data_IF_880798280216
#
_entry.id   IF_880798280216
#
_cell.length_a   1.000
_cell.length_b   1.000
_cell.length_c   1.000
_cell.angle_alpha   90.00
_cell.angle_beta   90.00
_cell.angle_gamma   90.00
#
_symmetry.space_group_name_H-M   'P 1'
#
loop_
_entity.id
_entity.type
_entity.pdbx_description
1 polymer ?
#
# COMPACT_ATOMS: atom_id res chain seq x y z
N UNK A 1 10.72 -0.64 -6.31
CA UNK A 1 11.71 1.01 -5.92
C UNK A 1 13.19 0.46 -5.76
N UNK A 2 14.12 1.61 -6.72
CA UNK A 2 15.30 0.50 -7.21
C UNK A 2 16.52 1.19 -6.07
N UNK A 3 15.92 1.70 -4.78
CA UNK A 3 17.02 2.05 -3.52
C UNK A 3 17.67 2.76 -3.93
N UNK A 4 17.37 4.09 -4.92
CA UNK A 4 18.08 5.42 -4.96
C UNK A 4 16.74 6.69 -4.25
N UNK A 5 17.79 6.82 -3.36
CA UNK A 5 16.85 8.50 -2.58
C UNK A 5 16.03 9.02 -2.90
N UNK A 6 14.82 8.88 -2.41
CA UNK A 6 13.54 9.38 -2.83
C UNK A 6 13.19 9.80 -3.61
N UNK A 7 13.96 9.32 -5.28
CA UNK A 7 13.52 10.06 -6.37
C UNK A 7 11.96 9.71 -6.99
N UNK A 8 11.76 8.43 -6.91
CA UNK A 8 9.91 8.12 -7.18
C UNK A 8 9.19 8.98 -6.22
N UNK A 9 9.32 9.22 -5.35
CA UNK A 9 8.51 10.17 -4.54
C UNK A 9 8.67 11.65 -5.17
N UNK A 10 9.82 12.70 -5.84
CA UNK A 10 10.18 13.83 -5.62
C UNK A 10 9.29 13.86 -7.10
N UNK A 11 9.97 12.62 -8.19
CA UNK A 11 9.27 12.93 -9.50
C UNK A 11 7.38 12.69 -9.31
N UNK A 12 6.84 11.61 -8.70
CA UNK A 12 5.70 12.14 -8.17
C UNK A 12 5.08 13.59 -7.71
N UNK A 13 5.92 14.27 -6.75
CA UNK A 13 5.53 15.27 -6.29
C UNK A 13 5.37 16.46 -7.80
N UNK A 14 6.63 16.10 -8.62
CA UNK A 14 6.80 17.15 -9.84
C UNK A 14 5.85 16.71 -11.07
N UNK A 15 5.65 15.68 -11.09
CA UNK A 15 4.67 15.30 -12.09
C UNK A 15 2.88 15.78 -11.58
N UNK A 16 2.46 16.03 -10.02
CA UNK A 16 1.43 16.46 -9.30
C UNK A 16 1.15 18.49 -9.75
N UNK A 17 2.90 18.39 -9.78
CA UNK A 17 3.04 20.05 -9.91
C UNK A 17 2.47 20.24 -11.13
N UNK A 18 2.76 19.19 -12.25
CA UNK A 18 2.86 19.93 -13.74
C UNK A 18 1.30 19.51 -14.10
N UNK A 19 0.71 18.00 -13.62
CA UNK A 19 -0.75 18.27 -13.64
C UNK A 19 -1.41 19.54 -13.39
N UNK A 20 -1.46 20.23 -11.60
CA UNK A 20 -1.89 20.90 -11.59
C UNK A 20 -1.47 22.56 -12.36
N UNK A 21 -0.44 22.72 -13.11
CA UNK A 21 -0.28 24.05 -13.67
C UNK A 21 -1.02 24.17 -15.32
N UNK A 22 -1.43 22.51 -15.72
CA UNK A 22 -2.12 21.99 -16.96
C UNK A 22 -3.29 22.65 -16.95
N UNK A 23 -4.00 22.88 -15.35
CA UNK A 23 -5.21 22.83 -14.56
C UNK A 23 -5.81 21.53 -14.96
N UNK A 24 -5.37 20.50 -15.19
CA UNK A 24 -6.31 19.17 -15.10
C UNK A 24 -6.53 18.71 -13.99
N UNK A 25 -5.88 19.07 -12.59
CA UNK A 25 -6.58 18.74 -11.64
C UNK A 25 -6.32 20.02 -10.67
N UNK A 26 -6.94 19.71 -9.13
CA UNK A 26 -7.07 20.90 -8.02
C UNK A 26 -7.57 22.62 -8.78
N UNK A 27 -8.60 22.80 -9.68
CA UNK A 27 -8.65 23.38 -10.54
C UNK A 27 -10.39 24.04 -10.94
N UNK A 28 -11.24 24.52 -11.19
CA UNK A 28 -12.02 24.41 -11.87
C UNK A 28 -12.49 23.09 -13.11
N UNK A 29 -13.59 22.66 -13.29
CA UNK A 29 -13.88 21.66 -14.62
C UNK A 29 -13.12 22.59 -15.72
N UNK A 30 -12.28 21.64 -16.40
CA UNK A 30 -11.90 22.05 -17.79
C UNK A 30 -12.45 21.44 -19.06
N UNK A 31 -13.11 21.99 -19.44
CA UNK A 31 -13.79 22.15 -20.62
C UNK A 31 -12.38 21.91 -22.21
N UNK A 32 -12.36 20.51 -21.74
CA UNK A 32 -11.53 20.19 -23.27
C UNK A 32 -12.24 20.45 -25.03
N UNK A 33 -13.35 20.41 -25.23
CA UNK A 33 -14.28 20.81 -26.39
C UNK A 33 -13.47 22.05 -26.76
N UNK A 34 -13.05 22.71 -26.05
CA UNK A 34 -12.99 24.33 -26.47
C UNK A 34 -11.55 24.62 -26.94
N UNK A 35 -10.34 23.47 -26.08
CA UNK A 35 -9.30 23.62 -26.55
C UNK A 35 -8.27 23.05 -28.38
N UNK A 36 -9.77 22.55 -29.11
CA UNK A 36 -9.54 22.57 -30.29
C UNK A 36 -8.05 21.19 -30.72
N UNK A 37 -8.35 19.82 -29.15
CA UNK A 37 -7.86 18.79 -29.46
C UNK A 37 -8.42 17.80 -30.09
N UNK A 38 -7.34 17.30 -31.10
CA UNK A 38 -7.62 15.71 -31.35
C UNK A 38 -8.53 14.82 -29.93
N UNK A 39 -9.37 13.83 -30.41
CA UNK A 39 -9.73 12.76 -30.04
C UNK A 39 -8.74 11.88 -28.62
N UNK A 40 -7.90 11.55 -30.14
CA UNK A 40 -6.91 11.16 -29.03
C UNK A 40 -6.52 11.80 -27.87
N UNK A 41 -6.03 12.58 -28.02
CA UNK A 41 -5.39 13.70 -27.23
C UNK A 41 -6.61 14.18 -25.62
N UNK A 42 -8.07 14.09 -25.89
CA UNK A 42 -8.85 14.45 -25.14
C UNK A 42 -8.67 13.11 -24.26
N UNK A 43 -8.91 11.83 -25.19
CA UNK A 43 -8.17 10.50 -24.01
C UNK A 43 -7.48 10.51 -23.26
N UNK A 44 -6.16 10.71 -23.75
CA UNK A 44 -5.24 10.85 -23.33
C UNK A 44 -4.88 12.00 -21.92
N UNK A 45 -5.08 13.00 -21.78
CA UNK A 45 -5.51 14.16 -21.13
C UNK A 45 -6.24 13.59 -19.83
N UNK A 46 -7.53 12.99 -20.06
CA UNK A 46 -8.41 12.61 -19.16
C UNK A 46 -7.52 11.07 -18.37
N UNK A 47 -7.01 10.32 -19.37
CA UNK A 47 -6.54 9.53 -18.31
C UNK A 47 -5.24 10.03 -17.50
N UNK A 48 -4.68 10.75 -18.11
CA UNK A 48 -3.33 11.34 -17.53
C UNK A 48 -4.04 12.00 -15.95
N UNK A 49 -4.73 12.50 -16.61
CA UNK A 49 -5.59 13.46 -14.45
C UNK A 49 -5.96 12.65 -13.83
N UNK A 50 -6.93 11.37 -14.32
CA UNK A 50 -7.17 10.46 -13.03
C UNK A 50 -6.36 9.30 -12.62
N UNK A 51 -5.02 9.19 -13.73
CA UNK A 51 -4.25 8.52 -13.56
C UNK A 51 -3.33 8.99 -12.47
N UNK A 52 -3.07 10.39 -12.17
CA UNK A 52 -2.24 11.08 -10.90
C UNK A 52 -2.83 11.14 -9.74
N UNK A 53 -4.71 11.36 -9.86
CA UNK A 53 -5.28 11.09 -8.93
C UNK A 53 -5.38 9.40 -8.00
N UNK A 54 -5.07 8.79 -9.46
CA UNK A 54 -4.88 6.70 -8.71
C UNK A 54 -3.70 6.75 -7.50
N UNK A 55 -2.69 7.54 -8.97
CA UNK A 55 -1.24 7.30 -7.86
C UNK A 55 -1.16 8.19 -6.69
N UNK A 56 -1.47 9.62 -6.50
CA UNK A 56 -1.32 10.13 -5.78
C UNK A 56 -2.35 9.66 -3.76
N UNK A 57 -3.25 9.35 -4.88
CA UNK A 57 -4.26 8.53 -3.00
C UNK A 57 -3.38 7.04 -2.83
N UNK A 58 -2.57 6.60 -3.87
CA UNK A 58 -2.03 5.19 -3.44
C UNK A 58 -0.92 5.87 -2.18
N UNK A 59 0.19 6.56 -3.02
CA UNK A 59 1.39 6.15 -2.67
C UNK A 59 0.69 7.50 -1.27
N UNK A 60 0.31 8.82 -0.97
CA UNK A 60 0.16 9.20 -0.03
C UNK A 60 -0.49 8.75 1.27
N UNK A 61 -1.54 7.96 0.89
CA UNK A 61 -2.39 6.78 1.68
C UNK A 61 -1.15 5.87 2.20
N UNK A 62 -0.19 5.27 1.47
CA UNK A 62 0.62 4.43 2.04
C UNK A 62 1.78 4.94 2.86
N UNK A 63 1.90 6.06 2.71
CA UNK A 63 2.87 6.95 3.47
C UNK A 63 2.29 8.08 4.82
N UNK A 64 1.01 7.78 4.90
CA UNK A 64 0.39 8.14 5.88
C UNK A 64 0.37 9.68 5.90
N UNK A 65 0.37 10.33 4.34
CA UNK A 65 0.24 11.06 4.44
C UNK A 65 -1.17 11.67 3.88
N UNK A 66 -1.57 13.29 3.66
CA UNK A 66 -2.78 13.45 2.89
C UNK A 66 -2.49 13.65 1.69
N UNK A 67 -3.40 13.33 0.88
CA UNK A 67 -3.30 13.39 -1.01
C UNK A 67 -3.51 14.45 -1.24
N UNK A 68 -2.25 14.68 -2.09
CA UNK A 68 -2.44 16.63 -2.76
C UNK A 68 -3.17 16.81 -3.67
N UNK A 69 -3.75 15.80 -4.16
CA UNK A 69 -4.94 15.66 -5.50
C UNK A 69 -6.12 16.15 -4.46
N UNK A 70 -6.87 17.21 -4.34
CA UNK A 70 -8.30 17.33 -3.80
C UNK A 70 -9.36 17.57 -4.83
N UNK A 71 -9.06 17.20 -5.79
CA UNK A 71 -9.76 17.34 -7.00
C UNK A 71 -9.38 17.04 -8.86
N UNK A 72 -9.64 16.15 -9.49
CA UNK A 72 -10.25 16.26 -10.93
C UNK A 72 -10.89 17.03 -11.80
N UNK A 73 -9.95 17.94 -12.54
CA UNK A 73 -10.97 18.89 -13.15
C UNK A 73 -11.63 18.62 -14.48
N UNK A 74 -11.70 17.24 -14.76
CA UNK A 74 -12.06 16.65 -16.27
C UNK A 74 -12.86 15.60 -15.81
N UNK A 75 -13.94 15.69 -16.82
CA UNK A 75 -15.16 13.99 -16.28
C UNK A 75 -14.55 12.93 -16.51
N UNK A 76 -14.62 11.98 -16.08
CA UNK A 76 -14.92 10.37 -15.69
C UNK A 76 -14.71 9.90 -16.94
N UNK A 77 -13.73 8.89 -17.49
CA UNK A 77 -13.68 8.16 -18.72
C UNK A 77 -14.84 7.03 -18.77
N UNK A 78 -15.30 6.97 -19.83
CA UNK A 78 -16.28 6.16 -20.09
C UNK A 78 -16.00 4.55 -19.61
N UNK A 79 -16.79 4.18 -18.40
CA UNK A 79 -16.74 2.68 -17.82
C UNK A 79 -16.85 1.78 -18.79
N UNK A 80 -17.51 1.94 -19.72
CA UNK A 80 -17.56 1.28 -21.45
C UNK A 80 -16.94 1.28 -22.24
N UNK A 81 -15.57 1.87 -22.41
CA UNK A 81 -14.76 2.45 -23.26
C UNK A 81 -13.67 1.35 -23.96
N UNK A 82 -13.50 0.51 -23.46
CA UNK A 82 -13.17 -1.37 -23.58
C UNK A 82 -14.01 -2.10 -24.17
N UNK A 83 -13.58 -2.22 -25.18
CA UNK A 83 -15.08 -3.63 -26.07
C UNK A 83 -14.71 -4.78 -25.36
N UNK A 84 -16.05 -5.48 -25.66
CA UNK A 84 -15.54 -6.91 -25.20
C UNK A 84 -14.99 -7.96 -25.65
N UNK A 85 -13.69 -7.45 -26.75
CA UNK A 85 -12.60 -8.27 -27.23
C UNK A 85 -11.21 -7.39 -26.42
N UNK A 86 -11.44 -6.62 -25.59
CA UNK A 86 -10.16 -6.78 -24.76
C UNK A 86 -9.60 -7.57 -23.62
N UNK A 87 -8.93 -8.38 -24.28
CA UNK A 87 -8.16 -9.40 -23.38
C UNK A 87 -7.24 -9.30 -22.64
N UNK A 88 -7.00 -9.21 -21.01
CA UNK A 88 -5.76 -9.60 -20.58
C UNK A 88 -5.06 -11.25 -20.35
N UNK A 89 -3.77 -11.25 -20.91
CA UNK A 89 -3.04 -12.80 -21.05
C UNK A 89 -2.17 -12.86 -19.58
N UNK A 90 -2.30 -13.86 -19.06
CA UNK A 90 -1.32 -14.12 -18.67
C UNK A 90 0.19 -14.00 -18.91
N UNK A 91 0.86 -13.49 -18.12
CA UNK A 91 2.44 -13.71 -18.48
C UNK A 91 3.70 -13.86 -17.47
N UNK A 92 4.35 -14.56 -17.48
CA UNK A 92 4.83 -15.64 -18.53
C UNK A 92 4.17 -17.11 -19.18
N UNK A 93 3.14 -17.15 -18.06
CA UNK A 93 2.20 -18.33 -18.12
C UNK A 93 1.40 -18.34 -19.48
N UNK A 94 1.04 -19.51 -20.01
CA UNK A 94 0.29 -20.03 -21.47
C UNK A 94 -0.93 -20.28 -20.48
N UNK A 95 -1.29 -19.91 -19.81
CA UNK A 95 -2.87 -19.86 -19.15
C UNK A 95 -3.78 -18.89 -20.03
N UNK A 96 -4.91 -19.47 -20.30
CA UNK A 96 -5.90 -19.00 -21.42
C UNK A 96 -6.38 -17.28 -21.32
N UNK A 97 -6.33 -16.89 -21.72
CA UNK A 97 -6.95 -15.05 -22.00
C UNK A 97 -7.94 -14.86 -21.01
N UNK A 98 -8.27 -13.97 -20.33
CA UNK A 98 -9.61 -13.72 -19.73
C UNK A 98 -10.00 -11.89 -20.25
N UNK A 99 -10.76 -11.96 -20.06
CA UNK A 99 -11.51 -10.29 -20.08
C UNK A 99 -10.78 -9.75 -19.48
N UNK A 100 -10.44 -8.81 -19.91
CA UNK A 100 -9.36 -7.40 -19.40
C UNK A 100 -10.30 -6.64 -18.14
N UNK A 101 -11.34 -6.11 -18.15
CA UNK A 101 -11.85 -5.14 -17.65
C UNK A 101 -11.71 -3.71 -17.12
N UNK A 102 -10.56 -3.50 -17.98
CA UNK A 102 -9.37 -2.38 -17.65
C UNK A 102 -10.58 -1.05 -17.34
N UNK A 103 -11.53 -0.39 -17.87
CA UNK A 103 -12.11 0.32 -17.96
C UNK A 103 -13.37 0.37 -16.61
N UNK A 104 -13.78 -1.34 -16.49
CA UNK A 104 -14.28 -0.69 -15.50
C UNK A 104 -13.94 -0.78 -14.26
N UNK A 105 -12.36 -1.76 -14.37
CA UNK A 105 -11.28 -1.46 -13.22
C UNK A 105 -11.03 -0.15 -12.79
N UNK A 106 -10.92 0.89 -13.93
CA UNK A 106 -10.28 1.47 -13.36
C UNK A 106 -11.26 3.01 -13.38
N UNK A 107 -12.77 2.86 -14.00
CA UNK A 107 -13.63 3.52 -12.85
C UNK A 107 -13.59 3.06 -11.16
N UNK A 108 -13.79 2.08 -11.03
CA UNK A 108 -13.81 1.55 -9.68
C UNK A 108 -12.88 1.77 -9.26
N UNK A 109 -11.43 1.82 -9.59
CA UNK A 109 -10.36 2.27 -9.15
C UNK A 109 -10.34 3.86 -8.48
N UNK A 110 -10.78 4.79 -9.25
CA UNK A 110 -11.60 6.14 -8.83
C UNK A 110 -12.17 6.06 -8.02
N UNK A 111 -13.05 5.80 -8.21
CA UNK A 111 -14.66 5.92 -7.40
C UNK A 111 -13.41 5.96 -6.02
N UNK A 112 -12.64 4.02 -5.87
CA UNK A 112 -11.92 4.47 -4.37
C UNK A 112 -11.49 5.25 -3.77
N UNK A 113 -10.27 5.52 -4.92
CA UNK A 113 -9.48 7.05 -4.75
C UNK A 113 -10.05 8.25 -3.77
N UNK A 114 -11.38 8.21 -4.62
CA UNK A 114 -12.18 9.44 -3.83
C UNK A 114 -12.25 8.72 -1.81
N UNK A 115 -12.98 7.79 -1.49
CA UNK A 115 -12.56 7.96 -0.72
C UNK A 115 -11.18 7.65 0.27
N UNK A 116 -10.30 6.99 -0.53
CA UNK A 116 -9.21 6.99 0.08
C UNK A 116 -8.41 8.63 0.50
N UNK A 117 -8.82 9.25 -0.50
CA UNK A 117 -8.29 10.67 -0.33
C UNK A 117 -8.88 11.15 0.62
N UNK A 118 -10.43 10.97 1.08
CA UNK A 118 -11.36 11.62 1.97
C UNK A 118 -10.61 11.12 3.05
N UNK A 119 -10.05 10.12 3.31
CA UNK A 119 -9.74 9.13 4.35
C UNK A 119 -8.34 9.60 4.97
N UNK A 120 -7.58 9.81 4.11
CA UNK A 120 -6.21 10.67 3.82
C UNK A 120 -6.04 12.09 4.80
N UNK A 121 -7.27 12.66 4.20
CA UNK A 121 -7.16 14.18 4.01
C UNK A 121 -7.96 14.12 5.84
N UNK A 122 -8.40 13.34 6.07
CA UNK A 122 -9.68 13.15 7.74
C UNK A 122 -8.00 12.73 8.47
N UNK A 123 -7.59 11.82 8.46
CA UNK A 123 -6.32 10.78 9.43
C UNK A 123 -5.06 11.93 9.54
N UNK A 124 -4.50 12.34 8.56
CA UNK A 124 -3.53 13.07 8.65
C UNK A 124 -3.09 14.91 8.01
N UNK A 125 -4.48 15.51 7.87
CA UNK A 125 -4.67 16.58 7.69
C UNK A 125 -4.95 17.44 9.12
N UNK A 126 -4.46 18.47 9.48
CA UNK A 126 -4.97 18.95 10.53
C UNK A 126 -6.15 18.99 11.09
N UNK A 127 -6.45 18.33 12.45
CA UNK A 127 -7.58 17.48 13.48
C UNK A 127 -8.29 18.81 13.60
N UNK A 128 -9.31 18.95 12.83
CA UNK A 128 -10.09 20.34 13.45
C UNK A 128 -10.64 19.79 15.22
N UNK A 129 -10.56 20.46 16.06
CA UNK A 129 -10.16 20.41 17.56
C UNK A 129 -11.87 20.27 17.84
N UNK A 130 -12.51 20.08 16.89
CA UNK A 130 -14.35 19.76 17.82
C UNK A 130 -15.07 18.49 17.01
N UNK A 131 -14.87 18.32 16.21
CA UNK A 131 -15.49 16.80 15.36
C UNK A 131 -15.06 15.80 15.55
N UNK A 132 -16.81 15.10 15.95
CA UNK A 132 -17.20 13.54 16.42
C UNK A 132 -15.95 12.63 15.37
N UNK A 133 -14.80 12.49 15.63
CA UNK A 133 -13.81 11.52 14.56
C UNK A 133 -14.56 10.15 14.76
N UNK A 134 -15.03 9.42 15.49
CA UNK A 134 -15.91 8.32 15.69
C UNK A 134 -16.82 8.38 14.68
N UNK A 135 -17.68 9.61 14.50
CA UNK A 135 -18.75 9.35 13.55
C UNK A 135 -18.41 9.83 12.04
N UNK A 136 -17.49 10.26 11.78
CA UNK A 136 -16.33 10.34 10.71
C UNK A 136 -15.65 9.05 10.30
N UNK A 137 -15.74 8.34 10.83
CA UNK A 137 -14.86 7.26 10.81
C UNK A 137 -15.85 6.22 10.16
N UNK A 138 -16.55 6.27 10.94
CA UNK A 138 -18.17 5.54 10.41
C UNK A 138 -18.43 5.70 9.55
N UNK A 139 -18.58 6.92 8.81
CA UNK A 139 -18.80 7.14 7.21
C UNK A 139 -18.00 6.46 6.48
N UNK A 140 -16.62 7.31 6.11
CA UNK A 140 -16.04 6.13 5.61
C UNK A 140 -16.21 4.85 5.79
N UNK A 141 -15.86 4.06 7.03
CA UNK A 141 -16.21 2.57 6.89
C UNK A 141 -17.52 2.48 6.21
N UNK A 142 -18.79 3.04 6.33
CA UNK A 142 -19.82 2.79 5.72
C UNK A 142 -19.67 3.28 4.25
N UNK A 143 -19.13 3.67 3.45
CA UNK A 143 -18.80 4.16 2.12
C UNK A 143 -17.94 3.37 1.35
N UNK A 144 -17.11 2.86 2.15
CA UNK A 144 -16.10 1.51 2.16
C UNK A 144 -16.91 0.17 1.98
N UNK A 145 -17.69 -0.26 2.42
CA UNK A 145 -18.52 -1.34 2.67
C UNK A 145 -19.55 -1.26 1.29
N UNK A 146 -20.05 -0.06 1.06
CA UNK A 146 -21.02 0.42 -0.01
C UNK A 146 -20.42 0.38 -1.55
N UNK A 147 -19.21 0.37 -1.65
CA UNK A 147 -18.23 0.45 -2.62
C UNK A 147 -17.92 -1.31 -2.76
N UNK A 148 -17.33 -1.60 -1.76
CA UNK A 148 -17.11 -3.30 -2.18
C UNK A 148 -18.67 -4.54 -2.35
N UNK A 149 -19.89 -3.97 -1.77
CA UNK A 149 -21.08 -4.26 -1.97
C UNK A 149 -21.71 -4.01 -3.37
N UNK A 150 -21.58 -2.90 -4.00
CA UNK A 150 -21.50 -2.41 -5.34
C UNK A 150 -20.65 -2.77 -6.43
N UNK A 151 -19.28 -4.01 -6.25
CA UNK A 151 -18.66 -3.87 -7.11
C UNK A 151 -19.81 -5.54 -8.27
N UNK A 152 -19.36 -5.59 -9.09
CA UNK A 152 -19.75 -6.18 -9.90
C UNK A 152 -19.62 -7.68 -9.80
N UNK A 153 -20.15 -8.56 -10.51
CA UNK A 153 -19.89 -10.04 -10.01
C UNK A 153 -18.80 -10.77 -10.36
N UNK A 154 -18.05 -10.14 -11.98
CA UNK A 154 -17.26 -10.69 -12.09
C UNK A 154 -15.53 -10.17 -11.81
N UNK A 155 -15.70 -9.01 -10.84
CA UNK A 155 -15.07 -8.70 -9.57
C UNK A 155 -14.64 -9.61 -8.29
N UNK A 156 -15.77 -10.22 -7.88
CA UNK A 156 -15.59 -11.36 -7.22
C UNK A 156 -13.91 -12.39 -7.14
N UNK A 157 -13.45 -12.61 -6.23
CA UNK A 157 -12.44 -13.19 -5.69
C UNK A 157 -12.85 -14.90 -5.99
N UNK A 158 -13.74 -15.11 -6.05
CA UNK A 158 -13.90 -16.72 -6.30
C UNK A 158 -14.34 -17.19 -7.75
N UNK A 159 -14.37 -15.40 -8.40
CA UNK A 159 -14.62 -15.82 -10.38
C UNK A 159 -12.61 -15.38 -10.69
N UNK A 160 -12.08 -15.77 -9.68
CA UNK A 160 -10.63 -15.77 -10.72
C UNK A 160 -10.33 -14.60 -11.00
N UNK A 161 -10.60 -13.24 -10.95
CA UNK A 161 -10.18 -12.19 -12.28
C UNK A 161 -8.77 -11.66 -12.17
N UNK A 162 -8.75 -10.98 -13.68
CA UNK A 162 -7.50 -10.69 -14.13
C UNK A 162 -6.46 -9.82 -12.28
N UNK A 163 -5.15 -9.44 -12.55
CA UNK A 163 -4.72 -9.51 -10.93
C UNK A 163 -5.02 -7.73 -10.64
N UNK A 164 -5.23 -6.86 -11.48
CA UNK A 164 -4.92 -5.44 -11.49
C UNK A 164 -6.46 -5.63 -10.77
N UNK A 165 -7.41 -6.57 -10.54
CA UNK A 165 -8.96 -6.35 -9.88
C UNK A 165 -8.52 -7.22 -8.48
N UNK A 166 -7.61 -8.53 -8.22
CA UNK A 166 -7.19 -8.69 -7.28
C UNK A 166 -6.70 -7.13 -6.26
N UNK A 167 -5.27 -6.61 -6.79
CA UNK A 167 -4.99 -5.42 -6.38
C UNK A 167 -6.18 -4.35 -5.65
N UNK A 168 -7.21 -4.37 -6.62
CA UNK A 168 -7.83 -3.28 -6.25
C UNK A 168 -8.40 -3.89 -5.01
N UNK A 169 -9.13 -5.03 -4.51
CA UNK A 169 -9.85 -5.89 -3.66
C UNK A 169 -8.79 -5.38 -2.17
N UNK A 170 -7.30 -5.78 -2.83
CA UNK A 170 -6.45 -5.29 -2.08
C UNK A 170 -6.05 -3.92 -1.11
N UNK A 171 -6.42 -3.12 -2.12
CA UNK A 171 -6.39 -1.89 -1.44
C UNK A 171 -7.96 -1.58 -0.90
N UNK A 172 -8.63 -1.94 -1.37
CA UNK A 172 -9.83 -1.79 0.03
C UNK A 172 -9.80 -2.36 1.47
N UNK A 173 -8.91 -3.22 1.47
CA UNK A 173 -8.69 -4.13 2.81
C UNK A 173 -7.36 -3.65 3.57
N UNK A 174 -6.58 -2.98 2.42
CA UNK A 174 -5.55 -1.69 3.27
C UNK A 174 -6.46 -0.33 3.66
N UNK A 175 -7.08 -0.18 3.13
CA UNK A 175 -8.06 1.19 3.80
C UNK A 175 -8.62 0.96 4.86
N UNK A 176 -9.45 -0.33 4.94
CA UNK A 176 -10.23 -0.64 5.91
C UNK A 176 -9.21 -0.71 6.84
N UNK A 177 -7.96 -1.45 6.99
CA UNK A 177 -6.78 -1.60 8.64
C UNK A 177 -6.18 -0.22 8.73
N UNK A 178 -5.61 1.04 7.85
CA UNK A 178 -5.31 2.23 8.28
C UNK A 178 -6.96 2.65 8.84
N UNK A 179 -7.95 2.84 8.60
CA UNK A 179 -9.39 3.04 9.42
C UNK A 179 -9.13 2.68 11.04
N UNK A 180 -9.17 1.61 10.49
CA UNK A 180 -9.49 0.15 12.06
C UNK A 180 -7.85 1.07 12.78
N UNK A 181 -6.78 0.80 12.55
CA UNK A 181 -5.61 1.55 13.00
C UNK A 181 -5.10 2.94 13.35
N UNK A 182 -6.29 3.55 12.89
CA UNK A 182 -6.21 4.91 13.22
C UNK A 182 -5.16 5.86 12.45
N UNK A 183 -5.08 5.25 11.38
CA UNK A 183 -4.12 5.51 10.35
C UNK A 183 -2.63 5.99 10.97
N UNK A 184 -2.22 4.78 12.18
CA UNK A 184 -0.91 4.66 12.79
C UNK A 184 -0.05 5.55 13.35
N UNK A 185 -0.94 6.66 14.18
CA UNK A 185 -0.44 7.24 15.47
C UNK A 185 -1.84 6.99 16.20
N UNK A 186 -1.38 6.14 17.20
CA UNK A 186 -2.46 5.50 18.10
C UNK A 186 -2.97 6.42 19.06
N UNK A 187 -4.05 6.52 18.44
CA UNK A 187 -4.94 7.90 19.11
C UNK A 187 -6.55 7.35 19.75
N UNK A 188 -6.17 7.01 20.78
CA UNK A 188 -7.75 6.55 21.86
C UNK A 188 -8.10 8.14 22.07
N UNK A 189 -8.97 8.73 21.11
CA UNK A 189 -9.26 10.37 21.35
C UNK A 189 -10.44 10.27 22.12
N UNK A 190 -10.97 9.46 22.70
CA UNK A 190 -12.45 9.18 22.70
C UNK A 190 -12.55 9.27 24.42
N UNK A 191 -13.32 10.78 23.91
CA UNK A 191 -14.14 11.34 25.91
C UNK A 191 -14.90 10.12 25.69
N UNK A 192 -14.96 8.73 26.57
CA UNK A 192 -15.63 7.91 27.16
C UNK A 192 -15.72 6.85 27.73
N UNK A 193 -16.31 6.25 28.57
CA UNK A 193 -15.83 5.10 29.68
C UNK A 193 -14.89 4.22 29.43
N UNK A 194 -14.06 4.10 30.29
CA UNK A 194 -13.02 2.50 29.73
C UNK A 194 -13.23 1.57 28.86
N UNK A 195 -14.93 1.13 29.51
CA UNK A 195 -15.12 0.13 28.98
C UNK A 195 -15.44 0.20 27.35
N UNK A 196 -16.19 1.16 27.11
CA UNK A 196 -16.74 1.75 25.74
C UNK A 196 -15.49 1.47 25.08
N UNK A 197 -14.12 2.17 25.25
CA UNK A 197 -12.52 2.70 24.56
C UNK A 197 -12.14 0.51 24.20
N UNK A 198 -12.30 -0.06 25.55
CA UNK A 198 -12.04 -1.76 25.19
C UNK A 198 -12.92 -2.23 23.92
N UNK A 199 -14.38 -2.35 24.49
CA UNK A 199 -15.18 -2.82 22.95
C UNK A 199 -14.64 -2.29 21.72
N UNK A 200 -14.39 -0.96 21.81
CA UNK A 200 -13.96 -0.59 20.20
C UNK A 200 -12.68 -1.25 19.95
N UNK A 201 -11.73 -0.99 20.73
CA UNK A 201 -10.11 -1.67 20.31
C UNK A 201 -10.57 -3.04 19.78
N UNK A 202 -11.61 -3.46 20.40
CA UNK A 202 -11.71 -4.91 20.35
C UNK A 202 -12.26 -5.25 19.09
N UNK A 203 -13.26 -4.31 18.37
CA UNK A 203 -14.22 -4.26 17.52
C UNK A 203 -12.92 -3.71 16.05
N UNK A 204 -12.08 -3.16 16.34
CA UNK A 204 -11.00 -2.21 15.58
C UNK A 204 -9.70 -3.75 15.12
N UNK A 205 -9.55 -4.23 16.29
CA UNK A 205 -8.45 -5.25 16.11
C UNK A 205 -9.27 -6.66 15.23
N UNK A 206 -10.45 -6.63 15.64
CA UNK A 206 -10.94 -7.85 15.03
C UNK A 206 -11.72 -7.61 13.33
N UNK A 207 -11.49 -6.07 13.29
CA UNK A 207 -11.84 -5.43 11.63
C UNK A 207 -10.69 -5.47 10.86
N UNK A 208 -9.28 -4.97 11.63
CA UNK A 208 -8.27 -4.85 10.83
C UNK A 208 -7.53 -6.66 10.81
N UNK A 209 -7.71 -7.19 11.48
CA UNK A 209 -7.53 -8.70 11.33
C UNK A 209 -8.41 -9.65 10.46
N UNK A 210 -9.42 -9.42 10.14
CA UNK A 210 -10.55 -10.15 9.20
C UNK A 210 -9.85 -9.44 7.90
N UNK A 211 -9.80 -8.26 7.46
CA UNK A 211 -8.84 -7.28 6.62
C UNK A 211 -7.40 -8.37 6.40
N UNK A 212 -6.74 -8.40 6.88
CA UNK A 212 -5.50 -8.89 6.66
C UNK A 212 -5.43 -10.41 6.42
N UNK A 213 -6.77 -11.05 6.64
CA UNK A 213 -6.85 -12.92 6.31
C UNK A 213 -7.42 -12.41 4.75
N UNK A 214 -8.40 -11.64 4.90
CA UNK A 214 -8.80 -11.37 3.42
C UNK A 214 -7.62 -10.88 2.51
N UNK A 215 -6.95 -10.22 2.98
CA UNK A 215 -5.47 -9.75 1.91
C UNK A 215 -4.73 -11.24 1.69
N UNK A 216 -4.45 -12.02 2.66
CA UNK A 216 -4.06 -13.69 2.69
C UNK A 216 -4.51 -14.24 1.86
N UNK A 217 -6.15 -15.02 1.62
CA UNK A 217 -6.21 -15.14 0.75
C UNK A 217 -7.10 -14.61 -0.56
N UNK A 218 -6.72 -13.32 -0.97
CA UNK A 218 -6.31 -12.76 -2.06
C UNK A 218 -5.23 -12.91 -3.12
N UNK A 219 -4.02 -12.55 -2.07
CA UNK A 219 -2.38 -12.80 -2.55
C UNK A 219 -2.20 -15.10 -2.18
N UNK A 220 -3.33 -15.80 -2.15
CA UNK A 220 -2.78 -17.07 -2.68
C UNK A 220 -3.59 -17.00 -3.96
N UNK A 221 -4.77 -16.59 -4.00
CA UNK A 221 -5.47 -16.18 -5.53
C UNK A 221 -4.11 -15.99 -6.50
N UNK A 222 -3.70 -15.26 -6.22
CA UNK A 222 -2.84 -14.46 -7.28
C UNK A 222 -1.56 -15.39 -7.58
N UNK A 223 -1.10 -15.70 -6.29
CA UNK A 223 -0.07 -16.69 -6.54
C UNK A 223 -0.43 -18.37 -7.66
N UNK A 224 -1.55 -18.50 -6.96
CA UNK A 224 -1.92 -19.59 -7.68
C UNK A 224 -2.34 -19.62 -9.34
N UNK A 225 -3.06 -18.27 -9.40
CA UNK A 225 -3.44 -17.54 -10.77
C UNK A 225 -2.06 -17.14 -11.66
N UNK A 226 -1.50 -16.78 -11.09
CA UNK A 226 -0.31 -15.82 -11.74
C UNK A 226 1.28 -15.53 -10.91
N UNK A 227 1.44 -16.37 -10.37
CA UNK A 227 2.25 -16.58 -9.58
C UNK A 227 2.89 -15.15 -8.43
N UNK A 228 3.91 -14.82 -7.88
CA UNK A 228 4.09 -13.94 -7.11
C UNK A 228 5.65 -12.93 -7.71
N UNK A 229 6.28 -13.61 -8.24
CA UNK A 229 7.44 -13.16 -9.31
C UNK A 229 7.36 -12.21 -9.97
N UNK A 230 6.39 -11.44 -10.55
CA UNK A 230 5.99 -9.91 -11.09
C UNK A 230 4.52 -9.50 -10.33
N UNK A 231 4.16 -10.30 -9.26
CA UNK A 231 3.34 -9.20 -8.58
C UNK A 231 3.72 -7.70 -8.62
N UNK A 232 2.76 -6.87 -8.49
CA UNK A 232 2.79 -5.34 -8.64
C UNK A 232 3.31 -4.87 -7.12
N UNK A 233 3.81 -3.51 -7.07
CA UNK A 233 4.79 -3.23 -6.29
C UNK A 233 3.92 -2.88 -4.52
N UNK A 234 2.36 -2.80 -5.03
CA UNK A 234 1.32 -2.44 -4.17
C UNK A 234 1.54 -3.60 -3.35
N UNK A 235 1.20 -4.58 -4.34
CA UNK A 235 0.92 -6.08 -3.33
C UNK A 235 2.15 -6.49 -2.26
N UNK A 236 3.21 -6.16 -2.15
CA UNK A 236 4.16 -6.04 -1.47
C UNK A 236 3.84 -5.23 0.08
N UNK A 237 3.15 -4.14 -0.47
CA UNK A 237 3.02 -3.03 0.83
C UNK A 237 1.64 -3.85 1.33
N UNK A 238 0.91 -4.54 0.63
CA UNK A 238 -0.08 -4.62 1.34
C UNK A 238 -0.37 -6.06 2.02
N UNK A 239 0.80 -7.10 1.33
CA UNK A 239 0.74 -8.09 1.90
C UNK A 239 1.88 -8.12 3.58
N UNK A 240 3.00 -6.50 3.18
CA UNK A 240 3.31 -6.86 4.74
C UNK A 240 2.23 -5.52 5.63
N UNK A 241 1.50 -5.09 5.27
CA UNK A 241 0.44 -4.48 6.53
C UNK A 241 -0.11 -5.60 6.79
N UNK A 242 -0.77 -6.67 6.08
CA UNK A 242 -1.73 -7.72 6.80
C UNK A 242 -0.58 -8.38 7.36
N UNK A 243 0.55 -8.56 7.27
CA UNK A 243 1.47 -9.47 8.42
C UNK A 243 1.75 -8.89 9.06
N UNK A 244 1.93 -7.52 9.52
CA UNK A 244 2.09 -6.93 10.67
C UNK A 244 0.71 -6.86 11.49
N UNK A 245 -0.49 -6.91 10.85
CA UNK A 245 -1.55 -6.45 11.10
C UNK A 245 -1.56 -7.74 11.85
N UNK A 246 -1.08 -9.10 11.65
CA UNK A 246 -1.45 -10.10 12.38
C UNK A 246 -0.41 -10.33 12.99
N UNK A 247 0.46 -9.76 13.22
CA UNK A 247 1.26 -9.89 13.65
C UNK A 247 1.19 -8.91 15.40
N UNK A 248 0.87 -8.15 15.08
CA UNK A 248 0.42 -7.09 16.16
C UNK A 248 -0.69 -7.32 17.02
N UNK A 249 -1.28 -8.47 16.86
CA UNK A 249 -2.71 -9.37 17.19
C UNK A 249 -2.19 -10.16 18.79
N UNK A 250 -2.56 -10.23 19.62
CA UNK A 250 -2.31 -10.60 20.96
C UNK A 250 -2.43 -12.07 20.73
N UNK A 251 -3.74 -13.06 19.73
CA UNK A 251 -3.81 -14.16 19.57
C UNK A 251 -2.48 -14.65 18.39
N UNK A 252 -1.34 -13.94 17.71
CA UNK A 252 -0.76 -14.45 16.89
C UNK A 252 -0.11 -15.43 16.88
N UNK A 253 -0.59 -16.32 16.02
CA UNK A 253 0.68 -17.43 16.14
C UNK A 253 1.54 -17.86 14.63
N UNK A 254 2.24 -18.12 14.63
CA UNK A 254 3.70 -18.30 13.80
C UNK A 254 3.16 -19.12 12.58
N UNK A 255 2.31 -20.82 13.43
CA UNK A 255 1.94 -22.07 12.52
C UNK A 255 0.59 -21.38 11.49
N UNK A 256 -0.12 -20.80 11.98
CA UNK A 256 -1.15 -19.85 11.35
C UNK A 256 -1.02 -20.22 9.67
N UNK A 257 -1.77 -20.46 9.25
CA UNK A 257 -2.00 -21.27 7.79
C UNK A 257 -1.97 -19.77 6.72
N UNK A 258 -2.52 -18.93 7.02
CA UNK A 258 -2.62 -17.69 6.42
C UNK A 258 -1.65 -16.55 6.72
N UNK A 259 -1.06 -16.47 7.68
CA UNK A 259 -0.24 -15.75 8.04
C UNK A 259 1.27 -17.03 7.35
N UNK A 260 0.98 -18.25 7.36
CA UNK A 260 2.26 -18.27 6.87
C UNK A 260 2.51 -18.90 5.21
N UNK A 261 1.50 -19.12 4.49
CA UNK A 261 1.33 -18.82 3.08
C UNK A 261 1.37 -17.04 2.79
N UNK A 262 1.07 -16.36 3.43
CA UNK A 262 1.40 -14.61 2.96
C UNK A 262 2.77 -14.33 3.13
N UNK A 263 3.54 -15.00 4.39
CA UNK A 263 4.96 -14.92 4.63
C UNK A 263 5.73 -15.76 3.10
N UNK A 264 5.04 -16.66 2.69
CA UNK A 264 5.80 -17.28 1.49
C UNK A 264 5.22 -16.63 0.66
N UNK A 265 4.31 -15.72 0.61
CA UNK A 265 4.50 -14.70 -0.72
C UNK A 265 4.80 -13.58 -1.08
N UNK A 266 5.07 -13.00 0.04
CA UNK A 266 6.14 -11.69 0.86
C UNK A 266 7.67 -11.80 0.62
N UNK A 267 8.03 -13.05 1.05
CA UNK A 267 9.52 -13.55 0.60
C UNK A 267 10.09 -13.27 -1.22
N UNK A 268 8.63 -13.64 -1.83
CA UNK A 268 9.03 -13.87 -3.17
C UNK A 268 9.01 -12.42 -3.78
N UNK A 269 7.81 -11.60 -3.52
CA UNK A 269 7.72 -10.35 -3.92
C UNK A 269 9.33 -9.40 -2.86
N UNK A 270 9.55 -9.17 -2.04
CA UNK A 270 10.44 -8.71 -1.32
C UNK A 270 11.70 -8.94 -1.92
N UNK A 271 12.04 -10.08 -2.48
CA UNK A 271 13.08 -10.02 -3.14
C UNK A 271 14.00 -9.33 -4.59
N UNK A 272 12.55 -8.85 -4.89
CA UNK A 272 12.51 -8.15 -6.02
C UNK A 272 12.58 -6.24 -5.85
N UNK A 273 13.28 -5.95 -4.95
CA UNK A 273 13.37 -4.70 -4.34
C UNK A 273 14.79 -4.17 -3.39
N UNK A 274 15.54 -3.61 -3.06
CA UNK A 274 15.81 -3.33 -1.71
C UNK A 274 15.42 -2.87 -1.10
N UNK A 275 14.42 -1.71 -0.67
CA UNK A 275 13.47 -1.74 -0.12
C UNK A 275 12.27 -3.10 0.38
N UNK A 276 12.19 -4.10 -0.58
CA UNK A 276 11.33 -5.62 0.13
C UNK A 276 12.28 -5.99 0.76
N UNK A 277 13.69 -6.21 0.83
CA UNK A 277 14.67 -6.78 1.28
C UNK A 277 14.91 -6.78 2.53
N UNK A 278 15.19 -5.12 2.83
CA UNK A 278 15.18 -4.48 4.26
C UNK A 278 14.05 -4.90 4.83
N UNK A 279 12.43 -4.34 4.37
CA UNK A 279 11.46 -4.93 4.79
C UNK A 279 11.32 -6.39 5.48
N UNK A 280 11.44 -7.30 4.51
CA UNK A 280 11.14 -8.52 4.96
C UNK A 280 12.30 -8.66 6.21
N UNK A 281 13.58 -8.26 6.24
CA UNK A 281 14.83 -8.70 7.50
C UNK A 281 13.96 -8.28 8.86
N UNK A 282 13.66 -6.92 8.46
CA UNK A 282 12.46 -6.12 9.65
C UNK A 282 11.69 -7.05 10.73
N UNK A 283 10.75 -7.87 9.26
CA UNK A 283 9.59 -9.01 9.34
C UNK A 283 9.74 -9.59 10.03
N UNK A 284 11.25 -10.60 10.10
CA UNK A 284 11.87 -11.73 10.31
C UNK A 284 12.51 -11.26 11.66
N UNK A 285 13.28 -10.30 12.06
CA UNK A 285 13.39 -10.19 13.13
C UNK A 285 12.01 -9.56 13.91
N UNK A 286 11.01 -8.93 13.82
CA UNK A 286 9.66 -8.89 14.23
C UNK A 286 9.28 -10.05 14.74
N UNK A 287 9.49 -10.83 13.85
CA UNK A 287 8.49 -12.68 14.30
C UNK A 287 9.42 -13.17 15.20
N UNK A 288 10.58 -13.11 15.17
CA UNK A 288 11.73 -13.82 16.49
C UNK A 288 11.34 -13.40 17.60
N UNK A 289 11.28 -12.04 17.34
CA UNK A 289 10.95 -11.46 18.96
C UNK A 289 9.84 -11.49 19.58
N UNK A 290 8.63 -12.62 18.85
CA UNK A 290 7.28 -13.19 19.52
C UNK A 290 8.11 -14.16 20.49
N UNK A 291 9.04 -14.95 19.57
CA UNK A 291 9.54 -16.57 21.38
C UNK A 291 8.72 -17.23 20.05
N UNK A 292 8.12 -17.58 19.46
CA UNK A 292 7.30 -18.85 18.96
C UNK A 292 8.13 -19.52 18.35
N UNK A 293 9.78 -19.78 18.50
CA UNK A 293 10.29 -20.11 17.33
C UNK A 293 10.54 -21.67 17.86
N UNK A 294 10.36 -22.19 19.05
CA UNK A 294 10.37 -23.76 19.28
C UNK A 294 8.70 -24.66 18.62
N UNK A 295 8.05 -23.60 18.67
CA UNK A 295 6.74 -24.28 18.19
C UNK A 295 7.22 -24.77 16.08
N UNK A 296 7.55 -23.48 15.59
CA UNK A 296 8.28 -23.73 14.21
C UNK A 296 8.93 -24.95 14.01
N UNK A 297 10.09 -25.15 14.84
CA UNK A 297 11.12 -26.11 14.51
C UNK A 297 10.45 -27.35 15.23
N UNK A 298 9.27 -27.61 16.04
CA UNK A 298 8.73 -28.27 16.29
C UNK A 298 7.32 -29.20 15.82
N UNK A 299 6.96 -28.30 15.01
CA UNK A 299 6.31 -28.74 13.79
C UNK A 299 6.20 -29.33 12.38
N UNK A 300 5.78 -30.96 12.50
CA UNK A 300 5.74 -31.46 11.45
C UNK A 300 4.94 -31.13 9.79
N UNK A 301 4.27 -30.25 10.18
CA UNK A 301 3.69 -29.48 9.22
C UNK A 301 4.05 -28.12 8.21
N UNK A 302 4.95 -27.82 8.67
CA UNK A 302 6.23 -26.66 8.56
C UNK A 302 6.78 -27.01 7.51
N UNK A 303 7.12 -26.89 6.56
CA UNK A 303 7.92 -26.88 5.80
C UNK A 303 9.71 -26.41 6.21
N UNK A 304 10.40 -26.96 5.61
CA UNK A 304 12.07 -26.79 5.99
C UNK A 304 12.39 -25.25 6.10
N UNK A 305 11.43 -24.74 4.37
CA UNK A 305 11.87 -23.82 3.96
C UNK A 305 11.37 -22.52 5.31
N UNK A 306 10.47 -22.75 5.90
CA UNK A 306 9.49 -21.83 6.33
C UNK A 306 10.45 -22.32 8.29
N UNK A 307 11.04 -23.06 8.09
CA UNK A 307 12.08 -23.51 9.80
C UNK A 307 13.22 -22.97 9.36
N UNK A 308 13.76 -22.49 8.36
CA UNK A 308 15.01 -21.64 8.20
C UNK A 308 14.36 -20.33 8.26
N UNK A 309 13.43 -20.06 7.80
CA UNK A 309 13.13 -18.58 8.08
C UNK A 309 12.87 -17.78 9.67
N UNK A 310 12.24 -18.75 10.09
CA UNK A 310 11.67 -18.09 11.31
C UNK A 310 12.70 -19.28 12.39
N UNK A 311 13.50 -20.36 12.68
CA UNK A 311 14.16 -21.25 13.04
C UNK A 311 15.54 -20.21 13.29
N UNK A 312 15.81 -20.49 14.69
CA UNK A 312 17.28 -19.89 14.73
C UNK A 312 17.93 -21.64 14.92
N UNK A 313 18.52 -21.51 13.94
CA UNK A 313 19.46 -23.39 14.01
C UNK A 313 21.13 -22.89 14.26
N UNK A 314 21.21 -23.13 15.51
CA UNK A 314 22.78 -23.22 16.38
C UNK A 314 23.68 -23.88 15.29
N UNK A 315 23.30 -24.51 14.61
CA UNK A 315 24.43 -25.45 13.87
C UNK A 315 24.18 -25.92 11.87
N UNK A 316 23.78 -25.04 11.08
CA UNK A 316 23.52 -24.43 9.66
C UNK A 316 24.56 -24.11 9.38
N UNK A 317 26.05 -25.12 8.94
CA UNK A 317 26.70 -24.06 8.54
C UNK A 317 26.76 -23.22 7.01
N UNK A 318 25.59 -23.34 6.49
CA UNK A 318 25.19 -23.14 5.68
C UNK A 318 25.09 -21.45 5.98
N UNK A 319 25.13 -20.33 4.30
CA UNK A 319 24.76 -19.06 4.85
C UNK A 319 22.70 -19.02 5.07
N UNK A 320 22.85 -17.98 5.72
CA UNK A 320 21.02 -17.64 5.79
C UNK A 320 20.64 -17.34 4.57
N UNK A 321 20.45 -17.80 3.95
CA UNK A 321 19.85 -17.41 2.39
C UNK A 321 19.42 -15.86 2.32
N UNK A 322 18.61 -14.97 3.58
CA UNK A 322 18.47 -13.99 3.93
C UNK A 322 18.86 -13.09 4.58
N UNK A 323 20.29 -13.18 4.94
CA UNK A 323 21.77 -12.88 6.07
C UNK A 323 21.89 -11.63 5.22
N UNK A 324 22.00 -11.46 3.93
CA UNK A 324 22.06 -10.86 2.81
C UNK A 324 20.85 -9.39 2.75
N UNK A 325 19.88 -9.70 3.34
CA UNK A 325 19.01 -8.84 3.11
C UNK A 325 19.10 -7.29 4.55
N UNK A 326 20.01 -7.63 5.16
CA UNK A 326 20.64 -6.60 6.34
C UNK A 326 21.44 -5.22 5.47
N UNK A 327 22.19 -6.30 4.17
CA UNK A 327 23.34 -5.30 3.41
C UNK A 327 22.96 -3.73 3.20
N UNK A 328 23.59 -3.01 4.21
CA UNK A 328 22.76 -1.47 3.95
C UNK A 328 22.00 -0.52 4.40
N UNK A 329 21.57 -1.24 5.34
CA UNK A 329 20.51 -1.41 6.51
C UNK A 329 21.50 -0.05 7.39
N UNK A 330 22.86 -0.28 7.79
CA UNK A 330 23.77 0.10 8.31
C UNK A 330 23.22 1.72 8.07
N UNK A 331 22.95 2.53 6.67
CA UNK A 331 23.60 3.83 6.39
C UNK A 331 22.53 4.67 6.78
N UNK A 332 20.96 4.06 7.30
CA UNK A 332 20.24 4.38 8.10
C UNK A 332 19.92 4.72 9.47
N UNK A 333 21.46 3.97 10.18
CA UNK A 333 21.41 3.81 11.42
C UNK A 333 21.75 4.89 12.63
N UNK A 334 22.23 6.25 11.95
CA UNK A 334 21.73 7.81 12.24
C UNK A 334 20.57 8.40 12.54
N UNK A 335 19.61 8.21 11.92
CA UNK A 335 18.19 8.97 11.16
C UNK A 335 17.54 8.38 11.86
N UNK A 336 17.45 7.70 13.31
CA UNK A 336 15.89 7.06 13.95
C UNK A 336 16.51 7.93 15.17
N UNK A 337 15.49 8.56 15.67
CA UNK A 337 15.62 9.36 16.63
C UNK A 337 15.84 9.02 18.07
N UNK A 338 15.91 7.81 18.58
CA UNK A 338 16.28 7.37 19.63
C UNK A 338 17.62 6.09 19.68
N UNK A 339 18.10 5.88 20.53
CA UNK A 339 19.51 4.60 20.24
C UNK A 339 19.14 3.55 19.76
N UNK A 340 19.91 2.77 19.32
CA UNK A 340 20.48 1.63 18.38
C UNK A 340 19.39 0.82 17.72
N UNK A 341 19.55 0.76 16.16
CA UNK A 341 19.09 0.56 15.02
C UNK A 341 18.08 -0.88 15.87
N UNK A 342 16.89 -0.69 16.09
CA UNK A 342 16.27 -2.03 16.23
C UNK A 342 15.41 -2.69 14.91
N UNK A 343 16.24 -3.83 14.78
CA UNK A 343 15.84 -4.66 13.36
C UNK A 343 14.04 -4.71 13.67
N UNK A 344 13.56 -4.74 14.47
CA UNK A 344 12.23 -4.92 14.52
C UNK A 344 11.53 -4.01 14.88
N UNK A 345 10.05 -4.14 14.10
CA UNK A 345 8.90 -2.99 14.43
C UNK A 345 8.17 -3.72 15.57
N UNK A 346 8.18 -2.52 16.47
CA UNK A 346 7.10 -2.81 17.73
C UNK A 346 5.59 -3.11 17.20
N UNK A 347 5.65 -2.78 16.01
CA UNK A 347 3.93 -3.24 16.01
C UNK A 347 3.49 -2.02 14.29
N UNK A 348 2.47 -2.18 13.68
CA UNK A 348 2.29 -1.93 12.78
C UNK A 348 2.73 -0.62 12.42
N UNK A 349 2.25 0.68 13.13
CA UNK A 349 2.91 1.96 12.99
C UNK A 349 4.57 1.88 12.89
N UNK A 350 5.26 1.45 13.39
CA UNK A 350 6.44 1.32 13.45
C UNK A 350 7.12 0.85 12.28
N UNK A 351 6.39 0.00 11.69
CA UNK A 351 6.55 -0.66 10.36
C UNK A 351 6.58 0.41 9.56
N UNK A 352 5.78 1.15 9.69
CA UNK A 352 5.59 1.87 8.43
C UNK A 352 6.42 3.26 8.06
N UNK A 353 6.33 3.51 9.71
CA UNK A 353 7.66 4.69 9.87
C UNK A 353 8.65 4.52 9.56
N UNK A 354 9.06 2.38 9.36
CA UNK A 354 10.61 2.30 8.88
C UNK A 354 9.97 2.18 7.15
N UNK A 355 9.02 1.40 7.02
CA UNK A 355 8.93 1.58 5.34
C UNK A 355 8.58 2.64 4.77
N UNK A 356 8.24 3.92 5.27
CA UNK A 356 8.33 5.76 4.87
C UNK A 356 9.76 5.94 4.66
N UNK A 357 10.74 6.03 5.47
CA UNK A 357 11.96 6.10 5.58
C UNK A 357 12.86 5.58 4.57
N UNK A 358 12.70 4.28 4.48
CA UNK A 358 13.46 3.28 3.45
C UNK A 358 12.95 3.52 1.89
N UNK A 359 11.63 4.27 1.81
CA UNK A 359 11.03 4.65 0.45
C UNK A 359 11.50 6.19 -0.06
N UNK A 360 11.48 6.95 0.81
CA UNK A 360 11.23 8.43 1.13
C UNK A 360 12.99 8.85 0.98
N UNK A 361 14.18 8.15 2.09
CA UNK A 361 15.31 8.63 2.57
C UNK A 361 15.30 9.55 3.47
N UNK A 362 16.27 10.12 4.02
CA UNK A 362 16.21 10.88 5.05
C UNK A 362 15.60 12.41 4.67
N UNK A 363 14.43 12.70 5.14
CA UNK A 363 13.92 14.66 5.72
C UNK A 363 15.34 15.11 5.42
N UNK A 364 16.22 15.43 6.27
CA UNK A 364 17.44 16.24 6.39
C UNK A 364 18.18 16.17 5.29
N UNK A 365 18.70 15.65 4.44
CA UNK A 365 19.19 15.91 3.07
C UNK A 365 18.29 16.21 2.07
N UNK A 366 17.74 17.67 2.58
CA UNK A 366 17.22 18.84 1.10
C UNK A 366 18.44 19.27 0.98
N UNK A 367 19.24 18.76 0.03
CA UNK A 367 19.75 19.63 -0.51
C UNK A 367 19.29 21.54 -0.93
N UNK A 368 20.03 22.34 -0.51
CA UNK A 368 19.27 23.85 -0.94
C UNK A 368 19.62 23.95 -2.83
N UNK A 369 17.75 23.88 -2.81
CA UNK A 369 18.11 24.13 -4.54
C UNK A 369 19.14 24.81 -4.60
N UNK A 370 20.12 24.89 -5.69
CA UNK A 370 20.69 25.32 -6.85
C UNK A 370 19.96 26.32 -7.30
N UNK A 371 19.76 27.79 -6.66
CA UNK A 371 19.84 28.69 -7.04
C UNK A 371 20.03 29.19 -8.57
N UNK A 372 18.95 28.72 -9.66
CA UNK A 372 18.71 29.19 -11.17
C UNK A 372 19.08 30.60 -11.46
N UNK A 373 20.67 30.34 -11.29
CA UNK A 373 21.55 31.93 -11.89
C UNK A 373 20.76 32.87 -12.99
N UNK A 374 20.02 33.91 -12.47
CA UNK A 374 19.49 34.91 -13.43
C UNK A 374 20.12 34.82 -14.97
N UNK A 375 19.82 34.50 -15.77
CA UNK A 375 19.78 34.80 -17.13
C UNK A 375 20.69 35.94 -17.27
N UNK A 376 22.03 36.20 -17.41
CA UNK A 376 22.56 37.69 -18.13
C UNK A 376 22.30 38.48 -19.21
N UNK A 377 21.28 39.21 -19.35
CA UNK A 377 20.83 39.18 -21.05
C UNK A 377 21.71 39.43 -22.04
N UNK A 378 20.89 38.93 -22.85
CA UNK A 378 21.77 39.44 -24.05
C UNK A 378 21.65 41.03 -24.43
N UNK A 379 22.39 41.34 -24.40
CA UNK A 379 22.67 43.47 -24.54
C UNK A 379 22.57 42.83 -25.88
N UNK A 380 22.43 43.76 -27.22
CA UNK A 380 22.52 44.23 -28.44
C UNK A 380 23.61 44.44 -28.61
#
# INVERSE_FOLDING_TARGET
MSGEDDLGYTMLNIAIEMAEALGIINREPLDLSKLQLSDEMITSVKRTAWGVFQVDTVVHTNFLKPSRVTSVSLDRIDPNESGAGDLWVPYPTDKRPRQSWLSQYFDEACKLSFIARDISHHLYHETTTGTDQYREKQVFYNKLRQWERALPDYFRAFRRPPPHVLLLRMRYHVLIIGLARDGFGVQSFFLGSEEQRRKMDESANAMSLASAREISALARIHRQEYGMERAHQFATYAMMLALFTMLDDPSFDVVDHDFLSLTSAFSITASRSQVGRHLFHIFRESVRSRNQEERVLQSDAISDEVKELFGRHPSSQLPDRWGNYADGLERYRGSFSSGSWNYTASGVRDMLEKYERLSLGNHDNTHPRRASSPNDGWET
#
